data_IF_624986572722
#
_entry.id   IF_624986572722
#
_cell.length_a   1.000
_cell.length_b   1.000
_cell.length_c   1.000
_cell.angle_alpha   90.00
_cell.angle_beta   90.00
_cell.angle_gamma   90.00
#
_symmetry.space_group_name_H-M   'P 1'
#
loop_
_entity.id
_entity.type
_entity.pdbx_description
1 polymer ?
#
# COMPACT_ATOMS: atom_id res chain seq x y z
N UNK A 1 22.04 -5.18 -10.27
CA UNK A 1 21.24 -4.57 -11.49
C UNK A 1 19.65 -4.84 -11.17
N UNK A 2 19.04 -3.92 -10.80
CA UNK A 2 17.69 -3.87 -10.12
C UNK A 2 16.46 -4.83 -10.76
N UNK A 3 16.98 -5.47 -11.84
CA UNK A 3 15.88 -6.44 -12.30
C UNK A 3 16.28 -7.64 -12.14
N UNK A 4 17.71 -8.18 -12.03
CA UNK A 4 17.97 -9.47 -11.67
C UNK A 4 17.28 -9.31 -9.58
N UNK A 5 17.87 -8.12 -8.62
CA UNK A 5 17.22 -8.42 -7.42
C UNK A 5 15.52 -8.25 -7.37
N UNK A 6 14.88 -7.78 -8.54
CA UNK A 6 12.95 -7.79 -8.34
C UNK A 6 13.25 -9.63 -8.70
N UNK A 7 14.12 -10.23 -9.42
CA UNK A 7 13.59 -11.40 -9.84
C UNK A 7 14.03 -12.51 -9.04
N UNK A 8 15.68 -12.07 -7.89
CA UNK A 8 15.87 -13.31 -6.95
C UNK A 8 15.03 -13.11 -5.84
N UNK A 9 14.66 -11.36 -5.50
CA UNK A 9 13.36 -11.71 -4.39
C UNK A 9 11.96 -12.17 -4.99
N UNK A 10 11.65 -12.51 -5.66
CA UNK A 10 10.14 -13.59 -6.58
C UNK A 10 10.51 -14.53 -5.89
N UNK A 11 11.66 -15.10 -6.08
CA UNK A 11 12.48 -16.29 -5.62
C UNK A 11 12.65 -16.73 -4.32
N UNK A 12 13.15 -16.13 -3.62
CA UNK A 12 13.07 -16.04 -1.77
C UNK A 12 12.00 -15.63 -1.30
N UNK A 13 10.92 -14.78 -1.46
CA UNK A 13 9.42 -14.96 -0.44
C UNK A 13 9.00 -15.91 -1.38
N UNK A 14 9.22 -16.51 -2.32
CA UNK A 14 8.18 -17.72 -2.78
C UNK A 14 8.57 -18.72 -2.35
N UNK A 15 9.79 -19.12 -1.87
CA UNK A 15 10.35 -20.39 -0.95
C UNK A 15 9.74 -19.57 0.48
N UNK A 16 9.95 -18.90 0.68
CA UNK A 16 9.73 -18.43 2.29
C UNK A 16 8.34 -19.04 2.08
N UNK A 17 7.65 -18.69 1.31
CA UNK A 17 6.16 -18.89 1.47
C UNK A 17 5.57 -20.97 1.68
N UNK A 18 6.54 -21.51 0.98
CA UNK A 18 6.74 -22.71 0.90
C UNK A 18 7.11 -23.27 2.14
N UNK A 19 8.00 -23.28 2.72
CA UNK A 19 9.26 -23.23 4.06
C UNK A 19 7.86 -22.96 4.91
N UNK A 20 7.13 -21.91 5.55
CA UNK A 20 6.19 -21.67 6.28
C UNK A 20 5.15 -21.86 6.27
N UNK A 21 4.69 -22.63 8.16
CA UNK A 21 2.73 -23.42 8.16
C UNK A 21 2.02 -21.94 7.48
N UNK A 22 1.41 -22.47 7.18
CA UNK A 22 -0.48 -21.16 6.28
C UNK A 22 -0.88 -21.20 7.75
N UNK A 23 -1.20 -19.08 7.90
CA UNK A 23 -1.72 -18.79 9.11
C UNK A 23 -0.14 -18.56 10.21
N UNK A 24 0.51 -18.75 10.12
CA UNK A 24 1.95 -18.56 10.47
C UNK A 24 2.32 -16.99 11.20
N UNK A 25 2.66 -16.13 11.96
CA UNK A 25 3.18 -14.75 11.69
C UNK A 25 4.53 -14.75 10.51
N UNK A 26 5.21 -15.42 10.04
CA UNK A 26 6.32 -15.66 9.14
C UNK A 26 5.44 -16.08 7.88
N UNK A 27 4.73 -16.61 7.84
CA UNK A 27 3.83 -16.94 6.23
C UNK A 27 3.24 -15.91 5.94
N UNK A 28 2.45 -14.78 7.18
CA UNK A 28 1.74 -13.54 6.76
C UNK A 28 2.64 -12.82 6.44
N UNK A 29 4.06 -12.56 7.11
CA UNK A 29 5.23 -11.99 6.99
C UNK A 29 5.35 -11.89 5.42
N UNK A 30 5.47 -12.75 5.01
CA UNK A 30 5.62 -13.46 3.58
C UNK A 30 4.94 -13.39 2.58
N UNK A 31 3.52 -13.50 2.88
CA UNK A 31 2.46 -12.93 2.22
C UNK A 31 2.26 -11.48 2.01
N UNK A 32 2.78 -10.68 2.93
CA UNK A 32 2.39 -9.36 3.08
C UNK A 32 3.82 -8.73 1.77
N UNK A 33 4.96 -9.10 1.65
CA UNK A 33 6.25 -9.15 1.21
C UNK A 33 5.73 -9.71 -0.19
N UNK A 34 5.14 -10.59 -0.80
CA UNK A 34 4.80 -10.70 -2.02
C UNK A 34 3.92 -10.33 -2.62
N UNK A 35 2.65 -9.42 -1.81
CA UNK A 35 1.44 -8.97 -1.98
C UNK A 35 2.24 -7.16 -2.79
N UNK A 36 3.12 -6.74 -2.03
CA UNK A 36 3.56 -5.69 -2.41
C UNK A 36 5.05 -5.52 -3.58
N UNK A 37 5.70 -6.84 -3.34
CA UNK A 37 6.62 -7.51 -4.59
C UNK A 37 5.36 -7.07 -6.15
N UNK A 38 4.52 -8.25 -6.06
CA UNK A 38 3.25 -8.35 -7.18
C UNK A 38 2.76 -6.68 -7.41
N UNK A 39 2.55 -5.86 -6.71
CA UNK A 39 2.30 -4.62 -6.53
C UNK A 39 3.80 -3.95 -7.66
N UNK A 40 4.66 -4.07 -7.39
CA UNK A 40 5.61 -3.62 -8.03
C UNK A 40 5.92 -4.01 -9.47
N UNK A 41 5.89 -5.51 -9.79
CA UNK A 41 6.08 -6.31 -10.59
C UNK A 41 4.50 -5.56 -11.77
N UNK A 42 3.26 -5.21 -11.26
CA UNK A 42 2.23 -4.72 -11.95
C UNK A 42 2.34 -3.37 -12.76
N UNK A 43 3.32 -2.73 -11.84
CA UNK A 43 3.76 -1.07 -12.06
C UNK A 43 4.32 -0.89 -13.12
N UNK A 44 6.00 -2.32 -13.07
CA UNK A 44 6.49 -2.31 -13.71
C UNK A 44 5.78 -2.64 -15.27
N UNK A 45 4.98 -3.39 -15.80
CA UNK A 45 4.08 -3.84 -16.54
C UNK A 45 3.65 -2.66 -17.45
N UNK A 46 2.89 -1.97 -16.01
CA UNK A 46 1.81 -1.07 -16.87
C UNK A 46 2.11 0.50 -17.07
N UNK A 47 3.48 0.86 -16.15
CA UNK A 47 3.91 2.57 -15.62
C UNK A 47 5.23 2.46 -16.47
N UNK A 48 6.25 1.54 -15.58
CA UNK A 48 7.38 1.50 -15.45
C UNK A 48 8.04 1.23 -17.42
N UNK A 49 7.76 0.52 -17.71
CA UNK A 49 8.25 1.08 -18.76
C UNK A 49 7.10 1.29 -20.13
N UNK A 50 7.26 2.37 -20.66
CA UNK A 50 6.53 3.16 -21.82
C UNK A 50 6.07 2.27 -23.31
N UNK A 51 7.51 2.03 -23.80
CA UNK A 51 8.03 1.44 -25.37
C UNK A 51 7.85 0.02 -25.10
N UNK A 52 7.11 -0.73 -26.66
CA UNK A 52 6.49 -1.78 -26.08
C UNK A 52 8.19 -2.64 -27.07
N UNK A 53 8.79 -2.34 -27.79
CA UNK A 53 10.32 -2.82 -27.70
C UNK A 53 10.63 -3.64 -26.45
N UNK A 54 10.93 -2.39 -25.56
CA UNK A 54 11.50 -2.62 -24.09
C UNK A 54 10.38 -3.59 -23.49
N UNK A 55 9.22 -3.07 -23.20
CA UNK A 55 8.58 -4.41 -22.70
C UNK A 55 8.77 -5.42 -23.29
N UNK A 56 8.77 -5.86 -24.39
CA UNK A 56 9.23 -7.48 -24.81
C UNK A 56 10.54 -8.20 -24.60
N UNK A 57 11.72 -7.29 -24.68
CA UNK A 57 12.93 -7.66 -24.42
C UNK A 57 13.27 -8.13 -23.04
N UNK A 58 12.37 -7.16 -21.82
CA UNK A 58 12.43 -7.37 -20.58
C UNK A 58 11.33 -8.82 -20.14
N UNK A 59 9.92 -9.11 -20.90
CA UNK A 59 9.66 -9.92 -20.66
C UNK A 59 10.53 -11.51 -21.50
N UNK A 60 11.11 -11.30 -22.51
CA UNK A 60 11.97 -12.35 -23.16
C UNK A 60 13.23 -12.95 -22.04
N UNK A 61 13.57 -11.59 -21.46
CA UNK A 61 15.13 -11.64 -20.34
C UNK A 61 13.86 -12.47 -18.67
N UNK A 62 12.84 -12.18 -18.51
CA UNK A 62 12.35 -12.49 -17.41
C UNK A 62 11.93 -14.52 -17.50
N UNK A 63 11.38 -14.49 -18.68
CA UNK A 63 10.99 -15.87 -19.40
C UNK A 63 12.19 -16.91 -19.66
N UNK A 64 13.40 -16.33 -19.89
CA UNK A 64 14.76 -16.73 -20.04
C UNK A 64 15.66 -17.15 -18.83
N UNK A 65 14.78 -16.78 -17.64
CA UNK A 65 15.45 -16.50 -16.57
C UNK A 65 16.99 -15.91 -16.50
N UNK A 66 17.26 -14.56 -17.45
CA UNK A 66 18.47 -13.91 -17.75
C UNK A 66 19.31 -14.22 -18.56
N UNK A 67 18.51 -15.22 -19.40
CA UNK A 67 19.91 -15.83 -20.36
C UNK A 67 19.71 -14.71 -21.52
N UNK A 68 21.11 -13.59 -21.59
CA UNK A 68 21.40 -12.83 -22.24
C UNK A 68 21.62 -13.16 -23.73
N UNK A 69 22.20 -14.54 -23.67
CA UNK A 69 22.34 -15.36 -25.30
C UNK A 69 21.08 -15.55 -25.99
N UNK A 70 20.08 -16.06 -25.34
CA UNK A 70 19.40 -16.59 -25.91
C UNK A 70 18.23 -15.42 -26.01
N UNK A 71 18.21 -14.35 -25.38
CA UNK A 71 17.57 -12.91 -25.46
C UNK A 71 18.11 -12.57 -26.84
N UNK A 72 19.50 -12.56 -27.01
CA UNK A 72 20.06 -11.86 -28.14
C UNK A 72 19.62 -12.23 -29.38
N UNK A 73 19.65 -14.10 -29.33
CA UNK A 73 19.11 -14.50 -30.44
C UNK A 73 17.60 -14.49 -31.01
N UNK A 74 16.54 -14.38 -30.05
CA UNK A 74 15.31 -13.66 -29.94
C UNK A 74 15.19 -12.41 -30.73
N UNK A 75 15.95 -11.64 -30.70
CA UNK A 75 15.74 -9.94 -31.14
C UNK A 75 16.73 -9.85 -32.46
N UNK A 76 17.17 -11.02 -32.96
CA UNK A 76 18.45 -10.89 -33.73
C UNK A 76 19.55 -9.30 -33.28
N UNK A 77 20.02 -9.70 -32.53
CA UNK A 77 21.28 -8.45 -32.15
C UNK A 77 22.40 -9.15 -31.35
N UNK A 78 23.36 -8.24 -30.77
CA UNK A 78 24.28 -9.00 -30.13
C UNK A 78 24.02 -8.77 -28.33
N UNK A 79 24.68 -9.40 -27.84
CA UNK A 79 24.22 -9.74 -26.43
C UNK A 79 24.75 -8.56 -25.89
N UNK A 80 25.62 -7.84 -26.08
CA UNK A 80 26.23 -6.05 -25.80
C UNK A 80 25.02 -5.31 -25.65
N UNK A 81 24.64 -5.74 -26.93
CA UNK A 81 22.88 -5.15 -27.10
C UNK A 81 22.26 -5.13 -26.16
N UNK A 82 21.83 -6.22 -26.02
CA UNK A 82 20.77 -6.72 -25.11
C UNK A 82 21.25 -6.16 -23.60
N UNK A 83 22.27 -6.31 -23.36
CA UNK A 83 23.25 -5.81 -21.64
C UNK A 83 23.35 -4.62 -21.74
N UNK A 84 23.00 -3.48 -22.46
CA UNK A 84 22.84 -2.15 -22.66
C UNK A 84 21.92 -2.04 -22.71
N UNK A 85 20.68 -2.46 -23.56
CA UNK A 85 18.97 -2.15 -23.31
C UNK A 85 18.79 -2.60 -21.57
N UNK A 86 19.24 -3.70 -21.61
CA UNK A 86 18.40 -3.57 -19.85
C UNK A 86 19.38 -3.39 -18.69
N UNK A 87 20.40 -2.73 -18.74
CA UNK A 87 20.84 -2.00 -18.05
C UNK A 87 20.65 -0.70 -17.95
N UNK A 88 19.88 -0.11 -19.13
CA UNK A 88 19.62 1.67 -19.15
C UNK A 88 18.00 1.05 -19.02
N UNK A 89 17.05 0.06 -18.85
CA UNK A 89 15.86 -0.02 -18.47
C UNK A 89 15.97 -0.59 -17.17
N UNK A 90 16.90 -1.41 -16.28
CA UNK A 90 17.00 -1.59 -14.89
C UNK A 90 16.98 -0.08 -14.17
N UNK A 91 18.01 0.59 -14.68
CA UNK A 91 18.20 1.80 -13.93
C UNK A 91 17.21 3.01 -13.62
N UNK A 92 16.29 2.52 -14.76
CA UNK A 92 15.19 3.82 -15.17
C UNK A 92 14.02 3.45 -14.27
N UNK A 93 13.89 2.03 -14.27
CA UNK A 93 12.54 1.64 -13.48
C UNK A 93 13.32 1.37 -11.93
N UNK A 94 14.22 1.13 -11.56
CA UNK A 94 15.15 1.34 -9.93
C UNK A 94 14.43 2.84 -9.57
N UNK A 95 14.84 3.87 -10.19
CA UNK A 95 14.36 5.11 -10.07
C UNK A 95 13.21 6.11 -9.63
N UNK A 96 12.31 4.44 -10.22
CA UNK A 96 10.33 4.46 -10.12
C UNK A 96 10.29 3.86 -9.16
N UNK A 97 10.89 3.02 -8.91
CA UNK A 97 10.39 1.69 -7.94
C UNK A 97 11.26 2.15 -6.54
N UNK A 98 12.33 3.03 -6.54
CA UNK A 98 12.95 3.45 -5.07
C UNK A 98 14.19 2.49 -4.97
N UNK A 99 15.78 3.37 -5.21
CA UNK A 99 16.77 2.62 -5.00
C UNK A 99 16.93 1.07 -3.75
N UNK A 100 15.76 1.58 -2.42
CA UNK A 100 16.49 0.66 -1.83
C UNK A 100 15.28 0.00 -0.99
N UNK A 101 13.88 0.09 -2.25
CA UNK A 101 12.42 -0.37 -2.17
C UNK A 101 12.65 -2.43 -1.99
N UNK A 102 13.32 -2.69 -2.62
CA UNK A 102 13.69 -3.88 -2.71
C UNK A 102 14.25 -5.06 -1.59
N UNK A 103 15.59 -4.07 -0.94
CA UNK A 103 16.10 -4.20 0.18
C UNK A 103 15.50 -4.27 1.32
N UNK A 104 14.79 -3.21 2.15
CA UNK A 104 13.37 -3.30 2.70
C UNK A 104 12.66 -4.14 2.91
N UNK A 105 12.52 -4.32 1.64
CA UNK A 105 11.02 -5.43 1.54
C UNK A 105 11.60 -6.94 1.82
N UNK A 106 12.81 -7.25 1.35
CA UNK A 106 13.71 -8.19 1.96
C UNK A 106 14.18 -8.71 3.37
N UNK A 107 14.12 -7.53 3.83
CA UNK A 107 14.58 -7.37 5.37
C UNK A 107 13.38 -7.47 6.39
N UNK A 108 12.27 -7.40 5.73
CA UNK A 108 11.07 -7.39 6.30
C UNK A 108 10.50 -6.06 6.87
N UNK A 109 11.06 -4.98 6.24
CA UNK A 109 10.40 -3.87 6.34
C UNK A 109 9.42 -3.36 5.62
N UNK A 110 8.32 -4.05 5.81
CA UNK A 110 7.20 -3.98 4.79
C UNK A 110 6.65 -2.42 4.47
N UNK A 111 6.41 -1.97 5.26
CA UNK A 111 5.96 -0.49 5.70
C UNK A 111 6.39 0.37 5.01
N UNK A 112 8.22 0.93 4.92
CA UNK A 112 9.33 1.69 4.61
C UNK A 112 9.51 1.29 3.13
N UNK A 113 9.39 -0.10 3.16
CA UNK A 113 9.07 -0.61 1.52
C UNK A 113 8.19 0.02 0.62
N UNK A 114 7.27 -0.64 1.08
CA UNK A 114 5.58 0.79 0.84
C UNK A 114 5.89 2.03 0.47
N UNK A 115 5.74 2.48 1.51
CA UNK A 115 6.41 4.37 1.45
C UNK A 115 7.29 4.77 0.49
N UNK A 116 8.62 3.43 0.10
CA UNK A 116 9.36 4.62 -0.79
C UNK A 116 9.38 4.21 -2.21
N UNK A 117 8.28 2.51 -2.36
CA UNK A 117 8.02 2.70 -3.31
C UNK A 117 7.02 3.52 -3.76
N UNK A 118 5.50 3.99 -3.36
CA UNK A 118 4.64 4.57 -3.29
C UNK A 118 4.94 6.11 -4.00
N UNK A 119 6.51 6.91 -2.91
CA UNK A 119 7.05 8.19 -3.46
C UNK A 119 7.28 8.16 -4.07
N UNK A 120 8.26 6.97 -4.77
CA UNK A 120 9.15 6.97 -6.34
C UNK A 120 8.00 7.15 -7.51
N UNK A 121 6.99 5.98 -7.38
CA UNK A 121 6.19 5.59 -8.30
C UNK A 121 5.14 6.60 -8.91
N UNK A 122 4.59 7.46 -7.89
CA UNK A 122 3.87 8.83 -8.16
C UNK A 122 3.00 8.33 -8.46
N UNK A 123 2.44 7.10 -7.72
CA UNK A 123 0.97 6.54 -7.83
C UNK A 123 0.20 6.75 -6.63
N UNK A 124 0.45 7.57 -5.73
CA UNK A 124 0.21 7.86 -4.93
C UNK A 124 -1.62 8.84 -4.70
N UNK A 125 -2.67 7.94 -4.19
CA UNK A 125 -3.71 8.83 -4.02
C UNK A 125 -4.22 8.63 -2.75
N UNK A 126 -4.35 9.68 -2.26
CA UNK A 126 -4.51 10.20 -1.04
C UNK A 126 -5.76 9.50 -0.48
N UNK A 127 -7.00 8.89 -1.24
CA UNK A 127 -7.96 7.94 -0.96
C UNK A 127 -7.45 6.32 -0.01
N UNK A 128 -5.82 6.22 -0.58
CA UNK A 128 -5.43 5.11 0.02
C UNK A 128 -4.75 5.10 1.35
N UNK A 129 -4.64 6.67 1.63
CA UNK A 129 -4.38 6.75 3.33
C UNK A 129 -5.19 7.52 4.09
N UNK A 130 -6.16 8.04 3.61
CA UNK A 130 -7.40 8.75 4.56
C UNK A 130 -9.01 8.20 4.36
N UNK A 131 -9.65 8.30 5.00
CA UNK A 131 -10.76 8.45 4.71
C UNK A 131 -11.60 9.11 3.46
N UNK A 132 -11.55 8.41 2.57
CA UNK A 132 -11.88 8.37 1.16
C UNK A 132 -12.88 9.86 0.61
N UNK A 133 -14.20 10.33 1.38
CA UNK A 133 -14.64 11.36 1.78
C UNK A 133 -14.42 12.46 2.27
N UNK A 134 -13.15 12.50 2.81
CA UNK A 134 -12.46 13.64 3.40
C UNK A 134 -11.28 13.75 2.09
N UNK A 135 -10.53 13.03 1.44
CA UNK A 135 -9.60 13.05 0.79
C UNK A 135 -10.13 13.69 -0.70
N UNK A 136 -11.66 12.99 -1.05
CA UNK A 136 -12.54 13.93 -2.05
C UNK A 136 -13.27 15.57 -2.25
N UNK A 137 -13.13 16.12 -0.64
CA UNK A 137 -13.11 17.60 -0.41
C UNK A 137 -11.84 18.17 -0.18
N UNK A 138 -10.79 17.60 -0.16
CA UNK A 138 -9.25 17.98 -0.19
C UNK A 138 -8.88 18.76 -2.01
N UNK A 139 -9.17 19.91 -2.52
CA UNK A 139 -8.85 20.26 -3.45
C UNK A 139 -6.95 20.17 -4.12
N UNK A 140 -7.09 19.29 -5.39
CA UNK A 140 -5.84 18.98 -5.70
C UNK A 140 -5.33 20.12 -6.67
N UNK A 141 -4.21 21.38 -6.21
CA UNK A 141 -3.68 22.55 -6.60
C UNK A 141 -2.54 22.22 -6.23
N UNK A 142 -1.18 22.77 -6.73
CA UNK A 142 -0.23 23.35 -6.10
C UNK A 142 -0.12 24.76 -5.27
N UNK A 143 -0.36 25.08 -4.47
CA UNK A 143 0.00 26.32 -3.43
C UNK A 143 0.72 27.03 -3.68
N UNK A 144 0.60 28.24 -4.23
CA UNK A 144 1.68 28.40 -4.06
C UNK A 144 2.13 29.50 -2.55
N UNK A 145 3.75 29.86 -2.55
CA UNK A 145 3.89 30.13 -1.70
C UNK A 145 3.45 29.36 -0.38
N UNK A 146 3.81 28.09 -0.28
CA UNK A 146 3.28 27.16 1.17
C UNK A 146 4.53 26.61 1.76
N UNK A 147 4.83 26.52 2.80
CA UNK A 147 5.75 25.49 3.47
C UNK A 147 4.98 24.19 4.37
N UNK A 148 5.73 23.20 4.33
CA UNK A 148 4.94 21.98 4.68
C UNK A 148 5.09 22.36 6.34
N UNK A 149 5.90 23.29 6.37
CA UNK A 149 6.75 23.21 8.00
C UNK A 149 5.03 24.17 8.52
N UNK A 150 4.66 24.70 8.01
CA UNK A 150 3.26 25.53 8.41
C UNK A 150 2.19 24.90 8.44
N UNK A 151 2.02 23.65 8.05
CA UNK A 151 0.63 22.74 7.91
C UNK A 151 0.57 21.80 9.32
N UNK A 152 0.92 22.49 10.27
CA UNK A 152 1.19 21.40 11.35
C UNK A 152 -0.23 21.12 11.96
N UNK A 153 -0.90 21.84 12.06
CA UNK A 153 -2.51 21.44 12.22
C UNK A 153 -3.07 20.22 11.34
N UNK A 154 -3.02 20.73 9.94
CA UNK A 154 -3.64 19.96 9.05
C UNK A 154 -2.53 18.52 8.50
N UNK A 155 -1.59 18.38 9.07
CA UNK A 155 -0.76 16.94 9.46
C UNK A 155 -1.59 16.37 10.02
N UNK A 156 -2.07 16.97 11.37
CA UNK A 156 -2.30 16.41 12.86
C UNK A 156 -3.39 15.84 12.18
N UNK A 157 -4.86 16.63 11.48
CA UNK A 157 -6.27 16.40 11.20
C UNK A 157 -5.71 14.51 10.40
N UNK A 158 -5.01 15.36 9.34
CA UNK A 158 -4.94 13.94 8.31
C UNK A 158 -4.46 12.54 9.24
N UNK A 159 -3.59 12.37 10.27
CA UNK A 159 -3.36 11.59 11.15
C UNK A 159 -4.20 10.95 11.66
N UNK A 160 -4.97 11.71 12.46
CA UNK A 160 -6.14 11.63 12.97
C UNK A 160 -7.37 10.84 12.29
N UNK A 161 -7.87 10.97 10.54
CA UNK A 161 -8.05 10.24 9.99
C UNK A 161 -7.28 9.43 8.46
N UNK A 162 -6.40 8.99 8.74
CA UNK A 162 -5.60 8.18 8.39
C UNK A 162 -6.17 6.45 8.93
N UNK A 163 -6.14 6.01 7.75
CA UNK A 163 -6.54 4.58 7.60
C UNK A 163 -5.53 3.85 8.96
N UNK A 164 -4.58 3.81 8.59
CA UNK A 164 -3.32 3.07 10.07
C UNK A 164 -3.97 3.22 11.19
N UNK A 165 -3.81 4.45 10.98
CA UNK A 165 -4.45 5.11 12.82
C UNK A 165 -6.03 4.56 13.21
N UNK A 166 -7.21 4.74 12.40
CA UNK A 166 -7.75 3.93 12.61
C UNK A 166 -7.97 2.81 12.82
N UNK A 167 -7.33 1.77 11.84
CA UNK A 167 -7.03 0.32 12.07
C UNK A 167 -6.50 -0.15 13.20
N UNK A 168 -5.40 0.90 13.88
CA UNK A 168 -4.55 0.58 15.18
C UNK A 168 -5.73 0.78 16.45
N UNK A 169 -6.63 2.01 16.33
CA UNK A 169 -7.94 2.17 17.27
C UNK A 169 -8.30 1.40 17.05
N UNK A 170 -8.80 0.66 16.05
CA UNK A 170 -10.05 -0.41 16.20
C UNK A 170 -9.06 -2.08 16.84
N UNK A 171 -8.39 -1.82 16.36
CA UNK A 171 -7.67 -3.44 17.06
C UNK A 171 -7.14 -3.34 18.82
N UNK A 172 -7.28 -1.87 19.53
CA UNK A 172 -7.70 -1.90 20.88
C UNK A 172 -8.92 -1.77 21.13
N UNK A 173 -10.02 -2.02 20.22
CA UNK A 173 -11.38 -2.30 20.94
C UNK A 173 -11.53 -3.42 21.21
N UNK A 174 -12.99 -3.91 21.99
CA UNK A 174 -13.94 -4.80 22.52
C UNK A 174 -14.81 -5.20 21.00
N UNK A 175 -14.57 -6.06 20.48
CA UNK A 175 -15.55 -6.90 19.15
C UNK A 175 -16.82 -7.02 19.77
N UNK A 176 -16.78 -7.82 20.74
CA UNK A 176 -18.38 -7.77 21.65
C UNK A 176 -19.15 -6.64 21.91
N UNK A 177 -18.27 -5.10 22.12
CA UNK A 177 -19.29 -4.35 22.41
C UNK A 177 -19.34 -3.30 21.37
N UNK A 178 -18.87 -3.25 20.35
CA UNK A 178 -18.77 -2.76 18.43
C UNK A 178 -20.29 -3.60 18.24
N UNK A 179 -20.46 -4.71 18.43
CA UNK A 179 -21.19 -5.68 17.58
C UNK A 179 -22.48 -5.20 18.49
N UNK A 180 -22.52 -4.71 19.70
CA UNK A 180 -23.62 -4.50 20.41
C UNK A 180 -24.27 -2.96 19.76
N UNK A 181 -23.37 -1.91 19.72
CA UNK A 181 -23.51 -0.68 19.55
C UNK A 181 -23.58 -1.06 18.58
N UNK A 182 -23.26 -1.61 17.02
CA UNK A 182 -23.90 -1.67 15.60
C UNK A 182 -25.13 -2.17 16.03
N UNK A 183 -25.46 -3.07 16.77
CA UNK A 183 -26.87 -3.87 16.98
C UNK A 183 -28.09 -2.91 17.24
N UNK A 184 -27.46 -1.76 18.84
CA UNK A 184 -28.75 -0.75 18.84
C UNK A 184 -29.24 0.26 17.23
N UNK A 185 -28.20 0.53 17.20
CA UNK A 185 -28.01 1.20 15.85
C UNK A 185 -28.84 1.03 14.32
N UNK A 186 -28.46 -0.30 14.34
CA UNK A 186 -29.55 -1.08 13.08
C UNK A 186 -30.67 -1.86 13.14
N UNK A 187 -31.03 -1.81 14.25
CA UNK A 187 -32.04 -2.86 14.49
C UNK A 187 -33.05 -2.15 14.67
N UNK A 188 -34.38 -2.93 14.13
CA UNK A 188 -35.73 -2.50 14.30
C UNK A 188 -36.59 -2.67 15.39
N UNK A 189 -35.88 -3.11 16.23
CA UNK A 189 -36.69 -3.28 18.10
C UNK A 189 -36.86 -2.28 18.89
N UNK A 190 -37.83 -2.29 18.71
CA UNK A 190 -38.13 -0.71 19.28
C UNK A 190 -37.75 -0.80 20.86
N UNK A 191 -37.13 -1.55 21.51
CA UNK A 191 -37.02 -2.20 22.64
C UNK A 191 -35.63 -1.17 23.09
N UNK A 192 -35.01 -0.61 22.13
CA UNK A 192 -33.56 -0.12 21.86
C UNK A 192 -34.05 1.28 21.85
N UNK A 193 -35.15 1.89 21.12
CA UNK A 193 -35.41 3.51 20.72
C UNK A 193 -35.00 4.05 21.43
N UNK A 194 -35.06 4.93 22.74
CA UNK A 194 -34.01 5.78 23.41
C UNK A 194 -32.29 5.51 22.75
N UNK A 195 -32.20 4.09 23.21
CA UNK A 195 -30.34 4.21 23.60
C UNK A 195 -29.39 4.71 21.81
N UNK A 196 -30.24 3.84 20.66
CA UNK A 196 -30.31 4.31 19.21
C UNK A 196 -30.63 5.93 18.98
N UNK A 197 -31.61 7.04 19.73
CA UNK A 197 -31.51 8.19 19.40
C UNK A 197 -30.62 8.70 20.61
N UNK A 198 -30.28 8.51 21.67
CA UNK A 198 -29.01 8.59 22.64
C UNK A 198 -27.45 8.51 21.68
N UNK A 199 -27.54 7.34 21.09
CA UNK A 199 -25.77 6.93 20.45
C UNK A 199 -26.37 8.08 18.59
N UNK A 200 -26.89 8.08 18.16
CA UNK A 200 -27.05 9.12 16.91
C UNK A 200 -26.66 10.50 17.57
N UNK A 201 -27.34 11.13 17.90
CA UNK A 201 -27.06 12.37 19.15
C UNK A 201 -25.70 12.61 18.99
N UNK A 202 -24.95 11.35 19.86
CA UNK A 202 -23.53 11.65 20.43
C UNK A 202 -23.03 11.21 18.84
N UNK A 203 -23.08 10.40 18.40
CA UNK A 203 -21.88 10.23 17.22
C UNK A 203 -21.84 11.44 16.32
N UNK A 204 -23.35 12.03 16.37
CA UNK A 204 -23.12 13.73 15.40
C UNK A 204 -22.41 14.49 16.33
N UNK A 205 -21.73 13.96 17.40
CA UNK A 205 -21.43 14.95 18.33
C UNK A 205 -22.34 16.71 19.15
N UNK A 206 -23.51 15.87 18.86
CA UNK A 206 -24.18 17.08 20.09
C UNK A 206 -24.38 16.79 21.22
N UNK A 207 -23.63 15.29 22.00
CA UNK A 207 -23.55 15.26 23.40
C UNK A 207 -22.59 14.38 23.05
N UNK A 208 -21.86 15.09 24.90
CA UNK A 208 -20.26 14.87 25.21
C UNK A 208 -20.98 13.48 25.99
N UNK A 209 -19.58 12.55 26.07
CA UNK A 209 -19.68 10.92 26.31
C UNK A 209 -19.93 11.14 28.01
N UNK A 210 -20.04 12.15 28.86
CA UNK A 210 -20.38 12.43 29.99
C UNK A 210 -22.07 12.19 30.00
N UNK A 211 -22.31 13.21 29.04
CA UNK A 211 -24.13 13.34 28.96
C UNK A 211 -24.38 11.99 28.49
N UNK A 212 -23.83 11.36 27.73
CA UNK A 212 -24.41 9.65 26.96
C UNK A 212 -24.54 8.87 28.20
N UNK A 213 -23.20 8.39 29.40
CA UNK A 213 -23.66 7.46 30.04
C UNK A 213 -24.48 8.43 31.37
N UNK A 214 -24.83 9.44 31.66
CA UNK A 214 -25.63 9.57 32.38
C UNK A 214 -27.33 9.48 31.86
N UNK A 215 -27.32 9.15 30.75
CA UNK A 215 -28.55 9.25 29.48
C UNK A 215 -29.29 7.93 29.78
N UNK A 216 -28.31 6.96 29.91
CA UNK A 216 -28.27 5.51 29.76
C UNK A 216 -28.44 4.72 30.49
N UNK A 217 -28.45 5.57 32.24
CA UNK A 217 -28.84 4.80 33.71
C UNK A 217 -30.22 5.14 34.00
#
# INVERSE_FOLDING_TARGET
>A
MFLRKLYEAHFTIKEGLSLYKEGSPEWQLEQDKMKLLKMIIQFIKTEGVKQAPAKAKLDALMKTHFDYARVASMFNTTVNSIKASISYLSKSIESKVGVDTLDLLLAGDIESARANFQACSNIYNLNDLIIGDIANRIPFHVPKEMDLGDCVRELEFLKSVSLPYIREGFTNLSLEKLILIRYILETSDSRYSNEKRLLHVYILGNMSMEELVVSLK
#
